data_IF_503730808183
#
_entry.id   IF_503730808183
#
_cell.length_a   1.000
_cell.length_b   1.000
_cell.length_c   1.000
_cell.angle_alpha   90.00
_cell.angle_beta   90.00
_cell.angle_gamma   90.00
#
_symmetry.space_group_name_H-M   'P 1'
#
loop_
_entity.id
_entity.type
_entity.pdbx_description
1 polymer ?
#
# COMPACT_ATOMS: atom_id res chain seq x y z
N UNK A 1 13.28 8.09 -12.84
CA UNK A 1 13.78 7.28 -13.27
C UNK A 1 15.17 6.41 -12.90
N UNK A 2 16.41 7.56 -12.79
CA UNK A 2 17.76 7.48 -12.82
C UNK A 2 18.12 7.02 -11.36
N UNK A 3 17.25 7.56 -10.19
CA UNK A 3 17.60 7.91 -9.12
C UNK A 3 17.23 6.20 -8.32
N UNK A 4 15.87 5.62 -8.82
CA UNK A 4 15.75 4.47 -8.84
C UNK A 4 16.37 3.25 -9.00
N UNK A 5 17.02 2.90 -10.49
CA UNK A 5 17.92 2.57 -10.92
C UNK A 5 19.09 1.98 -10.34
N UNK A 6 19.59 3.31 -9.37
CA UNK A 6 20.43 2.79 -8.41
C UNK A 6 20.32 1.64 -7.53
N UNK A 7 19.06 1.57 -6.77
CA UNK A 7 18.76 0.85 -6.16
C UNK A 7 18.71 -0.43 -6.16
N UNK A 8 18.23 -1.20 -7.50
CA UNK A 8 18.47 -2.12 -8.31
C UNK A 8 19.99 -3.40 -8.12
N UNK A 9 21.02 -2.10 -7.55
CA UNK A 9 22.13 -3.29 -7.41
C UNK A 9 22.24 -4.29 -6.29
N UNK A 10 21.59 -3.76 -5.25
CA UNK A 10 21.57 -4.80 -3.91
C UNK A 10 20.44 -5.23 -3.43
N UNK A 11 19.39 -5.52 -4.33
CA UNK A 11 18.64 -6.61 -3.75
C UNK A 11 18.98 -8.30 -3.69
N UNK A 12 19.56 -8.83 -2.75
CA UNK A 12 19.57 -10.04 -2.26
C UNK A 12 18.72 -10.73 -2.81
N UNK A 13 17.48 -10.71 -3.69
CA UNK A 13 16.73 -11.43 -4.05
C UNK A 13 17.62 -12.02 -6.17
N UNK A 14 17.67 -13.29 -5.52
CA UNK A 14 18.40 -14.00 -6.76
C UNK A 14 18.07 -13.67 -7.96
N UNK A 15 18.80 -12.88 -8.54
CA UNK A 15 17.82 -12.66 -10.63
C UNK A 15 17.36 -13.46 -10.85
N UNK A 16 15.94 -13.20 -11.43
CA UNK A 16 15.46 -14.44 -12.27
C UNK A 16 15.63 -13.88 -13.78
N UNK A 17 16.01 -14.71 -14.64
CA UNK A 17 15.90 -14.62 -16.22
C UNK A 17 14.76 -14.69 -16.85
N UNK A 18 14.23 -14.16 -17.15
CA UNK A 18 13.16 -14.41 -18.11
C UNK A 18 13.19 -13.92 -19.69
N UNK A 19 12.82 -15.33 -20.16
CA UNK A 19 12.48 -15.17 -21.61
C UNK A 19 11.59 -14.20 -22.32
N UNK A 20 12.60 -12.88 -23.28
CA UNK A 20 12.42 -11.95 -23.54
C UNK A 20 11.30 -11.56 -24.34
N UNK A 21 9.81 -11.71 -24.02
CA UNK A 21 8.63 -11.26 -24.47
C UNK A 21 8.85 -9.66 -24.96
N UNK A 22 10.41 -8.82 -25.61
CA UNK A 22 10.23 -7.71 -25.04
C UNK A 22 9.59 -7.08 -26.13
N UNK A 23 8.97 -7.65 -27.44
CA UNK A 23 8.05 -7.21 -28.40
C UNK A 23 7.48 -6.94 -28.20
N UNK A 24 5.94 -7.81 -27.24
CA UNK A 24 4.72 -7.39 -26.64
C UNK A 24 4.77 -6.22 -25.63
N UNK A 25 5.73 -5.77 -24.84
CA UNK A 25 5.72 -4.82 -24.20
C UNK A 25 5.78 -3.35 -25.24
N UNK A 26 6.73 -3.31 -26.14
CA UNK A 26 7.08 -2.51 -26.87
C UNK A 26 6.02 -2.13 -27.65
N UNK A 27 5.63 -3.33 -28.43
CA UNK A 27 4.70 -2.84 -29.41
C UNK A 27 3.43 -2.48 -28.34
N UNK A 28 3.21 -2.75 -27.16
CA UNK A 28 1.84 -2.16 -26.47
C UNK A 28 2.42 -0.23 -25.91
N UNK A 29 3.61 -0.60 -25.27
CA UNK A 29 3.70 0.99 -25.26
C UNK A 29 4.05 1.58 -26.44
N UNK A 30 4.60 1.25 -27.51
CA UNK A 30 4.29 2.41 -28.28
C UNK A 30 3.13 2.44 -28.88
N UNK A 31 2.14 1.99 -29.39
CA UNK A 31 0.56 2.05 -29.85
C UNK A 31 0.00 2.94 -28.95
N UNK A 32 0.22 2.83 -27.56
CA UNK A 32 -0.12 3.61 -26.16
C UNK A 32 0.29 5.08 -26.44
N UNK A 33 1.46 5.27 -26.22
CA UNK A 33 2.11 6.63 -26.67
C UNK A 33 1.88 7.38 -28.04
N UNK A 34 1.35 6.31 -29.20
CA UNK A 34 1.16 6.96 -30.49
C UNK A 34 -0.34 7.39 -30.27
N UNK A 35 -1.31 6.65 -29.43
CA UNK A 35 -2.66 6.65 -29.39
C UNK A 35 -3.06 8.28 -28.50
N UNK A 36 -1.77 7.92 -27.35
CA UNK A 36 -2.19 9.47 -27.23
C UNK A 36 -1.44 10.72 -27.68
N UNK A 37 -0.64 10.76 -28.53
CA UNK A 37 -0.24 11.84 -29.06
C UNK A 37 -1.19 12.12 -30.26
N UNK A 38 -1.87 11.21 -30.84
CA UNK A 38 -3.40 11.40 -32.35
C UNK A 38 -3.63 12.08 -31.48
N UNK A 39 -4.38 11.89 -30.00
CA UNK A 39 -5.62 12.87 -29.17
C UNK A 39 -5.37 14.08 -28.55
N UNK A 40 -3.84 14.00 -28.57
CA UNK A 40 -3.33 15.02 -27.68
C UNK A 40 -3.70 14.98 -26.26
N UNK A 41 -3.59 13.45 -25.56
CA UNK A 41 -4.18 13.32 -24.25
C UNK A 41 -2.11 13.50 -23.49
N UNK A 42 -2.57 13.85 -22.51
CA UNK A 42 -1.47 13.62 -21.77
C UNK A 42 -1.48 12.06 -20.90
N UNK A 43 -0.13 11.70 -20.54
CA UNK A 43 -0.02 10.51 -20.12
C UNK A 43 -0.32 10.22 -18.30
N UNK A 44 0.08 11.24 -17.75
CA UNK A 44 -0.34 11.72 -16.75
C UNK A 44 -0.52 13.40 -16.51
N UNK A 45 -0.75 13.58 -15.38
CA UNK A 45 -0.46 15.26 -14.42
C UNK A 45 -1.96 15.94 -15.44
N UNK A 46 -3.14 15.23 -14.98
CA UNK A 46 -4.65 15.89 -15.72
C UNK A 46 -5.11 16.10 -14.39
N UNK A 47 -6.70 17.36 -14.95
CA UNK A 47 -7.19 17.64 -13.63
C UNK A 47 -8.01 16.59 -12.89
N UNK A 48 -8.52 15.87 -13.68
CA UNK A 48 -9.09 14.64 -12.71
C UNK A 48 -8.71 13.69 -12.23
N UNK A 49 -6.97 13.61 -11.86
CA UNK A 49 -6.10 12.98 -11.12
C UNK A 49 -6.05 13.97 -9.81
N UNK A 50 -6.31 15.18 -9.84
CA UNK A 50 -6.22 16.14 -8.77
C UNK A 50 -8.23 16.19 -8.17
N UNK A 51 -9.09 16.24 -8.71
CA UNK A 51 -10.22 16.70 -8.33
C UNK A 51 -10.35 14.88 -7.71
N UNK A 52 -9.97 13.80 -8.48
CA UNK A 52 -10.05 12.42 -7.47
C UNK A 52 -9.28 12.32 -6.22
N UNK A 53 -8.47 13.03 -6.17
CA UNK A 53 -7.02 12.79 -5.30
C UNK A 53 -8.11 13.55 -4.23
N UNK A 54 -8.47 15.20 -4.43
CA UNK A 54 -9.15 16.25 -3.41
C UNK A 54 -10.73 15.22 -2.94
N UNK A 55 -11.30 14.51 -3.88
CA UNK A 55 -12.67 14.04 -3.29
C UNK A 55 -12.59 13.10 -2.40
N UNK A 56 -11.22 12.26 -2.44
CA UNK A 56 -10.62 10.88 -1.84
C UNK A 56 -10.14 11.20 -0.23
N UNK A 57 -9.31 12.73 -0.52
CA UNK A 57 -8.80 12.94 0.43
C UNK A 57 -10.26 13.92 1.64
N UNK A 58 -10.56 14.60 0.90
CA UNK A 58 -12.13 15.09 1.41
C UNK A 58 -12.99 13.70 2.31
N UNK A 59 -13.35 12.78 1.84
CA UNK A 59 -13.52 11.20 2.37
C UNK A 59 -13.04 11.14 3.28
N UNK A 60 -11.78 10.94 3.58
CA UNK A 60 -10.62 10.70 4.16
C UNK A 60 -10.86 11.18 5.72
N UNK A 61 -10.76 12.84 5.43
CA UNK A 61 -11.24 13.73 6.65
C UNK A 61 -12.33 13.94 7.28
N UNK A 62 -13.20 14.10 6.24
CA UNK A 62 -14.50 14.50 6.58
C UNK A 62 -15.16 13.05 7.00
N UNK A 63 -15.13 11.95 6.73
CA UNK A 63 -15.45 11.02 7.97
C UNK A 63 -14.71 10.73 9.12
N UNK A 64 -13.67 10.78 8.85
CA UNK A 64 -12.70 11.25 10.55
C UNK A 64 -13.19 12.11 11.05
N UNK A 65 -13.41 13.22 11.18
CA UNK A 65 -14.03 14.72 12.22
C UNK A 65 -15.66 14.21 12.12
N UNK A 66 -15.97 13.80 11.38
CA UNK A 66 -17.47 13.23 11.60
C UNK A 66 -17.65 12.12 12.88
N UNK A 67 -16.52 11.60 13.03
CA UNK A 67 -16.39 10.55 13.79
C UNK A 67 -15.74 11.25 15.03
N UNK A 68 -15.12 12.25 15.22
CA UNK A 68 -14.86 12.47 16.46
C UNK A 68 -15.43 13.68 16.63
N UNK A 69 -16.54 14.21 15.77
CA UNK A 69 -17.30 15.66 16.60
C UNK A 69 -18.39 15.40 16.35
N UNK A 70 -19.05 14.29 15.65
CA UNK A 70 -20.65 14.09 15.24
C UNK A 70 -21.37 13.59 16.37
N UNK A 71 -20.85 13.13 17.63
CA UNK A 71 -21.71 12.74 18.58
C UNK A 71 -22.64 11.44 19.09
N UNK A 72 -22.63 11.07 17.47
CA UNK A 72 -23.56 9.89 17.55
C UNK A 72 -23.58 8.39 17.92
N UNK A 73 -24.44 7.49 18.04
CA UNK A 73 -24.55 6.63 18.99
C UNK A 73 -23.08 5.50 18.53
N UNK A 74 -23.10 4.55 19.36
CA UNK A 74 -21.78 3.72 18.85
C UNK A 74 -22.21 2.75 17.51
N UNK A 75 -23.24 2.60 17.45
CA UNK A 75 -23.49 1.72 16.16
C UNK A 75 -23.44 2.70 14.82
N UNK A 76 -23.77 3.81 14.66
CA UNK A 76 -23.83 4.66 13.65
C UNK A 76 -21.72 5.06 13.36
N UNK A 77 -21.05 5.01 14.53
CA UNK A 77 -20.29 5.24 14.61
C UNK A 77 -18.78 3.92 14.17
N UNK A 78 -19.27 2.56 14.34
CA UNK A 78 -18.94 1.59 13.72
C UNK A 78 -19.50 1.70 12.42
N UNK A 79 -20.12 2.04 11.56
CA UNK A 79 -20.22 2.36 10.46
C UNK A 79 -19.27 3.51 9.88
N UNK A 80 -19.59 4.04 10.60
CA UNK A 80 -18.39 5.24 10.06
C UNK A 80 -16.68 4.62 10.24
N UNK A 81 -16.52 3.99 11.16
CA UNK A 81 -15.08 3.12 11.09
C UNK A 81 -15.20 2.37 9.81
N UNK A 82 -16.19 1.84 9.20
CA UNK A 82 -15.76 1.05 7.97
C UNK A 82 -15.73 1.41 6.64
N UNK A 83 -17.03 3.03 6.81
CA UNK A 83 -16.75 4.07 5.49
C UNK A 83 -15.29 4.38 5.67
N UNK A 84 -14.71 5.29 6.65
CA UNK A 84 -13.06 5.58 6.73
C UNK A 84 -12.23 4.46 6.66
N UNK A 85 -12.41 3.39 6.56
CA UNK A 85 -11.63 2.30 6.34
C UNK A 85 -11.53 2.38 4.84
N UNK A 86 -12.69 2.11 4.26
CA UNK A 86 -12.77 2.25 2.52
C UNK A 86 -11.82 3.95 2.12
N UNK A 87 -12.04 5.03 2.59
CA UNK A 87 -11.26 6.18 2.44
C UNK A 87 -9.71 6.19 2.31
N UNK A 88 -9.54 5.08 3.93
CA UNK A 88 -8.10 4.80 4.05
C UNK A 88 -7.56 4.56 2.44
N UNK A 89 -8.05 3.05 2.23
CA UNK A 89 -8.15 2.29 1.14
C UNK A 89 -7.84 2.67 -0.46
N UNK A 90 -8.97 4.06 -0.12
CA UNK A 90 -8.94 4.50 -1.40
C UNK A 90 -8.04 5.43 -2.01
N UNK A 91 -7.56 5.91 -0.33
CA UNK A 91 -6.44 7.09 -1.13
C UNK A 91 -4.95 6.04 -1.00
N UNK A 92 -5.11 5.03 0.16
CA UNK A 92 -3.72 4.00 -0.70
C UNK A 92 -3.55 4.00 -2.44
N UNK A 93 -4.98 3.16 -3.01
CA UNK A 93 -4.88 3.29 -4.37
C UNK A 93 -5.51 4.08 -5.22
N UNK A 94 -5.17 4.80 -4.88
CA UNK A 94 -5.74 6.07 -5.89
C UNK A 94 -5.51 7.45 -5.92
N UNK A 95 -4.16 7.33 -4.56
CA UNK A 95 -3.22 8.57 -4.52
C UNK A 95 -1.90 8.18 -4.02
N UNK A 96 -1.70 7.59 -3.02
CA UNK A 96 -0.58 7.02 -2.63
C UNK A 96 0.12 6.15 -3.78
N UNK A 97 -0.77 5.49 -4.49
CA UNK A 97 0.04 4.09 -5.09
C UNK A 97 0.70 5.07 -6.75
N UNK A 98 -0.47 6.00 -7.09
CA UNK A 98 0.15 6.74 -8.31
C UNK A 98 0.97 7.76 -8.03
N UNK A 99 1.22 8.22 -7.18
CA UNK A 99 2.71 8.84 -6.67
C UNK A 99 3.58 8.48 -6.20
N UNK A 100 3.45 6.95 -5.64
CA UNK A 100 4.68 5.97 -5.53
C UNK A 100 5.31 5.91 -6.74
N UNK A 101 4.39 5.09 -8.06
CA UNK A 101 4.92 4.79 -8.92
C UNK A 101 5.34 6.08 -9.97
N UNK A 102 5.51 7.80 -9.60
CA UNK A 102 5.74 8.86 -10.16
C UNK A 102 5.06 9.06 -11.55
N UNK A 103 3.46 8.45 -11.31
CA UNK A 103 2.55 8.28 -12.41
C UNK A 103 1.04 9.64 -12.41
N UNK A 104 1.78 10.26 -11.61
CA UNK A 104 1.08 11.58 -10.56
C UNK A 104 0.85 12.49 -11.47
N UNK A 105 2.01 13.60 -11.19
CA UNK A 105 2.39 14.53 -12.25
C UNK A 105 3.39 14.46 -12.67
N UNK A 106 3.75 15.23 -13.96
CA UNK A 106 5.01 15.51 -14.30
C UNK A 106 5.97 16.45 -14.01
N UNK A 107 5.90 16.80 -12.30
CA UNK A 107 6.67 17.48 -12.00
C UNK A 107 6.94 16.53 -10.27
N UNK A 108 8.07 16.22 -10.85
CA UNK A 108 8.98 15.35 -9.32
C UNK A 108 8.44 15.73 -8.15
N UNK A 109 8.69 16.87 -7.44
CA UNK A 109 8.62 17.22 -6.27
C UNK A 109 6.91 17.02 -5.70
N UNK A 110 5.98 17.29 -7.03
CA UNK A 110 4.54 17.12 -6.81
C UNK A 110 4.55 15.26 -6.06
N UNK A 111 4.93 14.86 -6.89
CA UNK A 111 5.20 13.12 -7.02
C UNK A 111 5.87 13.12 -5.25
N UNK A 112 6.48 13.29 -5.04
CA UNK A 112 7.14 12.97 -4.40
C UNK A 112 6.49 13.48 -2.58
N UNK A 113 5.64 14.76 -2.95
CA UNK A 113 4.79 15.77 -1.74
C UNK A 113 3.34 14.23 -1.80
N UNK A 114 3.09 14.47 -2.79
CA UNK A 114 1.65 13.31 -2.78
C UNK A 114 2.29 11.32 -2.30
N UNK A 115 3.34 11.37 -2.77
CA UNK A 115 3.38 10.16 -2.01
C UNK A 115 3.80 9.88 -0.50
N UNK A 116 3.48 11.29 0.15
CA UNK A 116 3.79 11.05 1.51
C UNK A 116 2.45 10.65 2.14
N UNK A 117 1.55 10.32 1.39
CA UNK A 117 0.17 9.82 1.57
C UNK A 117 0.34 8.71 2.35
N UNK A 118 1.20 8.06 1.63
CA UNK A 118 1.51 6.21 2.58
C UNK A 118 2.05 6.06 3.87
N UNK A 119 2.68 7.73 3.85
CA UNK A 119 3.25 8.04 5.44
C UNK A 119 2.14 8.28 6.62
N UNK A 120 1.05 9.15 5.60
CA UNK A 120 -0.12 9.64 6.47
C UNK A 120 -1.04 8.32 7.00
N UNK A 121 -1.19 7.45 5.91
CA UNK A 121 -1.71 6.18 6.41
C UNK A 121 -0.83 5.18 7.32
N UNK A 122 0.28 5.58 7.82
CA UNK A 122 1.12 5.02 8.44
C UNK A 122 1.53 3.49 8.07
N UNK A 123 1.86 3.49 6.34
CA UNK A 123 2.93 3.08 5.67
C UNK A 123 4.14 3.30 5.31
N UNK A 124 4.99 2.73 5.54
CA UNK A 124 6.58 3.23 4.97
C UNK A 124 6.12 3.41 3.42
N UNK A 125 6.17 4.33 2.56
CA UNK A 125 6.13 4.70 1.28
C UNK A 125 8.04 4.26 0.57
N UNK A 126 8.60 4.23 1.69
CA UNK A 126 10.37 3.49 1.29
C UNK A 126 10.31 2.58 1.24
N UNK A 127 9.06 1.73 1.72
CA UNK A 127 9.14 -0.02 2.00
C UNK A 127 8.34 -0.42 1.03
N UNK A 128 7.53 0.32 0.45
CA UNK A 128 6.43 0.35 -0.35
C UNK A 128 7.04 -0.13 -1.72
N UNK A 129 8.00 1.32 -2.29
CA UNK A 129 8.33 1.52 -3.67
C UNK A 129 9.60 0.33 -3.60
N UNK A 130 9.93 -0.47 -2.46
CA UNK A 130 11.05 -1.30 -3.09
C UNK A 130 9.87 -2.74 -3.05
N UNK A 131 9.26 -3.16 -2.19
CA UNK A 131 8.25 -4.04 -2.56
C UNK A 131 7.61 -4.09 -3.50
N UNK A 132 6.98 -3.28 -3.96
CA UNK A 132 6.11 -3.03 -4.98
C UNK A 132 6.53 -2.57 -6.33
N UNK A 133 7.09 -1.95 -6.62
CA UNK A 133 7.97 -1.46 -7.83
C UNK A 133 9.17 -2.11 -8.50
N UNK A 134 10.01 -2.67 -6.98
CA UNK A 134 11.23 -3.51 -7.60
C UNK A 134 10.58 -5.32 -7.29
N UNK A 135 9.76 -5.69 -6.41
CA UNK A 135 9.93 -6.83 -6.12
C UNK A 135 8.65 -7.55 -6.79
N UNK A 136 7.60 -7.08 -6.68
CA UNK A 136 6.37 -7.44 -7.46
C UNK A 136 5.97 -6.99 -9.22
N UNK A 137 6.51 -5.74 -9.39
CA UNK A 137 6.78 -5.33 -10.59
C UNK A 137 7.64 -6.23 -11.41
N UNK A 138 8.82 -7.19 -11.30
CA UNK A 138 9.70 -7.67 -11.64
C UNK A 138 9.68 -8.74 -11.08
N UNK A 139 8.99 -9.76 -10.20
CA UNK A 139 8.74 -10.99 -10.33
C UNK A 139 6.99 -11.58 -9.73
N UNK A 140 6.09 -10.55 -10.38
CA UNK A 140 4.77 -10.75 -10.06
C UNK A 140 4.45 -11.81 -9.79
N UNK A 141 4.12 -12.51 -8.64
CA UNK A 141 3.74 -14.31 -8.22
C UNK A 141 4.45 -15.35 -8.32
N UNK A 142 5.29 -14.94 -8.16
CA UNK A 142 7.00 -16.11 -7.98
C UNK A 142 6.71 -15.71 -7.01
N UNK A 143 6.43 -17.27 -5.91
CA UNK A 143 7.41 -17.11 -4.67
C UNK A 143 8.83 -17.27 -4.30
N UNK A 144 9.22 -16.59 -3.61
CA UNK A 144 10.35 -16.45 -2.93
C UNK A 144 11.23 -14.93 -3.20
N UNK A 145 10.29 -14.78 -4.26
CA UNK A 145 10.60 -13.27 -5.17
C UNK A 145 9.63 -12.09 -5.07
N UNK A 146 8.18 -12.18 -4.76
CA UNK A 146 7.37 -11.57 -4.56
C UNK A 146 6.62 -11.43 -3.11
N UNK A 147 7.06 -10.61 -2.20
CA UNK A 147 7.24 -10.33 -1.28
C UNK A 147 5.57 -10.13 -0.86
N UNK A 148 4.41 -9.89 -1.95
CA UNK A 148 3.12 -9.70 -1.80
C UNK A 148 2.19 -11.71 -1.67
N UNK A 149 2.97 -12.23 -2.04
CA UNK A 149 2.67 -13.82 -2.20
C UNK A 149 3.19 -14.54 -0.81
N UNK A 150 3.43 -14.07 -0.29
CA UNK A 150 4.41 -14.55 1.11
C UNK A 150 3.99 -14.30 2.05
N UNK A 151 3.19 -15.44 2.44
CA UNK A 151 1.93 -15.71 3.08
C UNK A 151 2.25 -16.60 4.90
N UNK A 152 3.52 -16.38 5.24
CA UNK A 152 4.24 -17.04 5.76
C UNK A 152 3.40 -19.09 5.98
N UNK A 153 2.56 -19.29 4.93
CA UNK A 153 2.20 -20.54 4.76
C UNK A 153 0.89 -20.78 5.58
N UNK A 154 0.35 -19.91 5.56
CA UNK A 154 -1.33 -19.16 6.18
C UNK A 154 -2.10 -19.23 4.95
N UNK A 155 -1.87 -19.16 3.74
CA UNK A 155 -2.04 -18.98 2.05
C UNK A 155 -1.77 -19.70 1.24
N UNK A 156 -2.17 -20.09 0.23
CA UNK A 156 -1.22 -20.77 -1.10
C UNK A 156 -2.21 -20.09 -2.14
N UNK A 157 -0.86 -18.96 -2.75
CA UNK A 157 -0.93 -17.75 -3.75
C UNK A 157 -0.38 -18.49 -4.98
N UNK A 158 0.17 -18.84 -5.48
CA UNK A 158 0.63 -19.59 -6.49
C UNK A 158 0.87 -21.27 -6.45
N UNK A 159 0.40 -21.80 -7.70
CA UNK A 159 0.25 -22.72 -8.01
C UNK A 159 1.86 -23.61 -7.40
N UNK A 160 2.95 -22.92 -6.98
CA UNK A 160 4.29 -23.28 -7.27
C UNK A 160 4.60 -23.84 -5.59
N UNK A 161 3.60 -23.26 -4.79
CA UNK A 161 3.76 -23.14 -3.37
C UNK A 161 3.45 -24.63 -3.14
N UNK A 162 4.07 -25.39 -1.66
CA UNK A 162 3.54 -26.84 -1.83
C UNK A 162 2.30 -26.96 -0.94
N UNK A 163 1.66 -27.60 -1.48
CA UNK A 163 0.22 -27.68 -0.69
C UNK A 163 0.08 -28.26 0.54
N UNK A 164 -0.62 -28.19 1.73
CA UNK A 164 -0.72 -28.24 2.73
C UNK A 164 -2.41 -28.50 3.12
N UNK A 165 -2.96 -29.60 4.03
CA UNK A 165 -4.25 -29.67 4.11
C UNK A 165 -5.18 -28.21 4.38
N UNK A 166 -4.50 -27.63 5.36
CA UNK A 166 -5.45 -26.37 5.45
C UNK A 166 -5.80 -25.56 4.52
N UNK A 167 -5.49 -25.70 2.59
CA UNK A 167 -5.79 -25.02 2.15
C UNK A 167 -6.99 -25.44 1.34
N UNK A 168 -7.17 -26.54 1.84
CA UNK A 168 -8.78 -27.09 1.20
C UNK A 168 -9.77 -26.35 1.83
N UNK A 169 -9.83 -25.88 3.42
CA UNK A 169 -10.99 -24.80 3.57
C UNK A 169 -10.28 -23.01 3.19
N UNK A 170 -9.38 -22.61 2.49
CA UNK A 170 -8.97 -21.77 2.38
C UNK A 170 -10.06 -20.36 1.91
N UNK A 171 -11.03 -20.49 1.53
CA UNK A 171 -12.26 -19.98 1.17
C UNK A 171 -13.42 -19.02 2.42
N UNK A 172 -12.61 -20.47 3.35
CA UNK A 172 -13.52 -20.01 4.64
C UNK A 172 -13.12 -18.82 5.51
N UNK A 173 -11.38 -19.26 5.34
CA UNK A 173 -10.39 -18.42 6.80
C UNK A 173 -9.68 -17.48 5.94
N UNK A 174 -9.65 -16.91 4.51
CA UNK A 174 -8.93 -15.65 4.15
C UNK A 174 -9.60 -14.98 4.31
N UNK A 175 -10.55 -14.99 4.78
CA UNK A 175 -11.20 -13.08 4.90
C UNK A 175 -10.46 -12.44 6.60
N UNK A 176 -9.87 -13.52 7.31
CA UNK A 176 -9.49 -13.07 8.38
C UNK A 176 -8.15 -13.05 8.23
N UNK A 177 -7.31 -13.99 7.46
CA UNK A 177 -6.26 -13.63 6.79
C UNK A 177 -5.55 -12.41 6.11
N UNK A 178 -6.59 -11.98 5.35
CA UNK A 178 -6.59 -10.87 4.67
C UNK A 178 -6.75 -9.61 5.58
N UNK A 179 -8.07 -9.62 6.54
CA UNK A 179 -8.07 -8.74 7.51
C UNK A 179 -6.64 -8.48 7.87
N UNK A 180 -5.89 -9.67 8.50
CA UNK A 180 -4.41 -8.89 9.12
C UNK A 180 -3.16 -8.19 8.12
N UNK A 181 -3.30 -8.29 6.94
CA UNK A 181 -2.87 -7.45 6.00
C UNK A 181 -2.06 -5.88 6.17
N UNK A 182 -3.15 -5.59 7.10
CA UNK A 182 -2.86 -4.06 7.08
C UNK A 182 -1.59 -4.47 8.94
N UNK A 183 -1.78 -5.16 9.56
CA UNK A 183 -1.03 -5.47 10.24
C UNK A 183 0.27 -6.31 9.88
N UNK A 184 -0.02 -6.85 9.23
CA UNK A 184 1.83 -7.49 8.58
C UNK A 184 2.47 -6.45 8.13
N UNK A 185 1.44 -5.37 7.32
CA UNK A 185 2.58 -4.23 6.50
C UNK A 185 3.15 -3.24 8.04
N UNK A 186 2.48 -3.13 8.82
CA UNK A 186 3.04 -2.98 10.48
C UNK A 186 4.19 -3.20 10.72
N UNK A 187 4.14 -4.36 11.07
CA UNK A 187 5.02 -5.79 11.59
C UNK A 187 6.18 -5.33 10.98
N UNK A 188 5.91 -5.95 8.92
CA UNK A 188 7.17 -5.55 8.32
C UNK A 188 7.80 -4.40 7.84
N UNK A 189 7.42 -3.52 7.90
CA UNK A 189 8.29 -1.86 8.41
C UNK A 189 8.89 -1.67 9.72
N UNK A 190 8.62 -2.49 10.83
CA UNK A 190 9.32 -2.61 11.86
C UNK A 190 10.55 -3.54 11.60
N UNK A 191 10.23 -4.53 11.20
CA UNK A 191 11.13 -5.60 10.24
C UNK A 191 12.26 -5.17 9.64
N UNK A 192 11.87 -4.22 8.69
CA UNK A 192 12.31 -3.18 7.86
C UNK A 192 13.45 -2.34 8.37
N UNK A 193 12.92 -1.78 9.40
CA UNK A 193 13.91 -0.71 10.01
C UNK A 193 14.77 -0.86 11.51
N UNK A 194 14.67 -1.93 11.97
CA UNK A 194 15.38 -3.08 13.29
C UNK A 194 16.08 -3.79 12.40
N UNK A 195 16.13 -4.68 11.36
CA UNK A 195 16.89 -5.68 10.95
C UNK A 195 17.26 -5.66 9.50
N UNK A 196 16.78 -4.72 8.93
CA UNK A 196 16.79 -4.11 7.15
C UNK A 196 16.33 -5.32 5.98
N UNK A 197 15.31 -5.89 6.80
CA UNK A 197 14.40 -7.11 6.07
C UNK A 197 13.48 -7.39 6.35
N UNK A 198 12.34 -8.03 5.50
CA UNK A 198 10.97 -8.29 6.39
C UNK A 198 10.82 -9.88 6.02
N UNK A 199 11.94 -10.75 5.62
CA UNK A 199 11.83 -12.12 5.37
C UNK A 199 13.23 -12.32 5.21
N UNK A 200 13.28 -14.15 4.97
CA UNK A 200 14.44 -14.40 4.70
C UNK A 200 15.05 -14.10 3.28
N UNK A 201 14.71 -13.26 2.29
CA UNK A 201 14.42 -13.39 0.76
C UNK A 201 14.96 -12.01 0.89
N UNK A 202 13.62 -11.06 1.46
CA UNK A 202 13.64 -9.57 1.04
C UNK A 202 14.43 -8.86 1.79
N UNK A 203 15.64 -8.50 1.84
CA UNK A 203 16.67 -6.82 2.25
C UNK A 203 16.20 -5.81 1.41
N UNK A 204 16.50 -4.91 2.61
CA UNK A 204 15.87 -3.61 1.77
C UNK A 204 17.55 -2.81 2.14
N UNK A 205 17.53 -1.93 1.28
CA UNK A 205 18.58 -0.56 0.97
C UNK A 205 18.50 -0.31 2.33
N UNK A 206 19.54 0.55 2.60
CA UNK A 206 20.16 1.21 4.08
C UNK A 206 19.24 2.84 3.45
N UNK A 207 17.91 3.31 4.64
CA UNK A 207 17.03 4.10 4.39
C UNK A 207 18.31 5.46 4.96
N UNK A 208 18.03 6.29 3.69
CA UNK A 208 18.81 7.67 4.04
C UNK A 208 18.14 8.31 5.32
N UNK A 209 18.98 9.20 5.94
CA UNK A 209 18.45 10.34 6.90
C UNK A 209 17.49 10.67 7.08
N UNK A 210 17.01 11.45 5.58
CA UNK A 210 15.21 11.83 5.16
C UNK A 210 14.25 10.35 5.22
N UNK A 211 14.79 9.27 4.58
CA UNK A 211 13.86 8.36 4.62
C UNK A 211 13.56 7.98 6.00
N UNK A 212 14.74 7.75 7.22
CA UNK A 212 14.04 7.30 8.47
C UNK A 212 13.76 8.56 9.00
N UNK A 213 13.58 9.86 8.66
CA UNK A 213 12.90 11.12 9.20
C UNK A 213 11.68 11.09 8.79
N UNK A 214 11.25 11.11 7.56
CA UNK A 214 9.84 10.58 7.16
C UNK A 214 9.19 9.63 7.24
N UNK A 215 9.53 8.10 7.62
CA UNK A 215 9.38 7.15 8.17
C UNK A 215 8.54 7.17 9.63
N UNK A 216 9.77 7.91 11.04
CA UNK A 216 9.53 8.09 11.61
C UNK A 216 8.11 9.19 11.92
N UNK A 217 8.12 10.23 11.65
CA UNK A 217 7.19 11.19 11.27
C UNK A 217 5.98 10.73 10.40
N UNK A 218 6.40 9.92 9.75
CA UNK A 218 5.02 8.95 9.01
C UNK A 218 4.15 8.27 10.27
N UNK A 219 4.56 7.61 10.85
CA UNK A 219 4.63 6.56 12.30
C UNK A 219 4.14 7.54 13.37
N UNK A 220 4.77 8.24 13.97
CA UNK A 220 3.99 9.42 14.57
C UNK A 220 2.63 10.21 14.25
N UNK A 221 2.42 10.30 13.04
CA UNK A 221 1.63 11.15 12.45
C UNK A 221 0.07 10.30 12.60
N UNK A 222 0.70 9.22 12.41
CA UNK A 222 -0.47 8.13 12.23
C UNK A 222 -0.79 7.01 13.58
N UNK A 223 -0.13 7.24 14.54
CA UNK A 223 -0.45 7.23 15.60
C UNK A 223 -1.32 8.43 16.84
N UNK A 224 -1.40 9.43 16.30
CA UNK A 224 -1.94 10.46 16.27
C UNK A 224 -3.35 10.44 16.34
N UNK A 225 -3.37 10.44 14.83
CA UNK A 225 -5.10 9.99 13.78
C UNK A 225 -5.56 9.08 14.58
N UNK A 226 -4.50 7.90 14.82
CA UNK A 226 -5.39 6.59 14.74
C UNK A 226 -6.01 6.52 16.71
N UNK A 227 -5.27 6.90 17.81
CA UNK A 227 -5.06 7.02 19.64
C UNK A 227 -5.53 8.25 19.79
N UNK A 228 -4.41 9.15 19.61
CA UNK A 228 -4.05 10.47 20.60
C UNK A 228 -5.34 11.01 20.41
N UNK A 229 -5.59 11.48 18.75
CA UNK A 229 -6.67 12.63 19.08
C UNK A 229 -8.62 11.72 19.43
N UNK A 230 -8.72 10.27 18.87
CA UNK A 230 -9.68 9.42 19.04
C UNK A 230 -9.95 9.54 20.80
N UNK A 231 -8.81 9.06 21.57
CA UNK A 231 -8.82 9.06 23.00
C UNK A 231 -8.99 10.28 23.81
N UNK A 232 -9.10 11.66 23.15
CA UNK A 232 -9.25 12.61 24.12
C UNK A 232 -11.08 12.68 23.90
N UNK A 233 -11.87 11.93 22.67
CA UNK A 233 -12.71 12.02 22.64
C UNK A 233 -13.76 11.22 22.93
N UNK A 234 -13.13 9.55 23.01
CA UNK A 234 -13.63 8.18 23.47
C UNK A 234 -13.03 8.14 24.39
N UNK A 235 -13.43 6.80 25.85
CA UNK A 235 -13.00 5.92 26.12
C UNK A 235 -12.39 4.81 25.40
N UNK A 236 -10.56 4.53 25.89
CA UNK A 236 -9.54 3.63 25.67
C UNK A 236 -10.01 2.52 24.91
N UNK A 237 -11.20 1.61 25.34
CA UNK A 237 -11.87 0.53 24.69
C UNK A 237 -12.31 1.04 23.64
N UNK A 238 -12.76 1.88 23.33
CA UNK A 238 -13.94 2.36 22.15
C UNK A 238 -12.61 2.25 20.91
N UNK A 239 -12.09 3.42 21.26
CA UNK A 239 -10.79 3.47 20.39
C UNK A 239 -9.93 2.74 19.92
N UNK A 240 -9.92 1.64 20.32
CA UNK A 240 -9.30 -0.03 19.94
C UNK A 240 -10.15 -0.66 19.23
N UNK A 241 -11.32 -0.94 19.76
CA UNK A 241 -12.53 -1.59 18.86
C UNK A 241 -12.40 -0.68 17.65
N UNK A 242 -12.50 0.06 17.27
CA UNK A 242 -12.81 1.64 15.99
C UNK A 242 -11.08 0.97 15.22
N UNK A 243 -10.14 1.19 16.10
CA UNK A 243 -9.13 1.11 15.16
C UNK A 243 -9.11 -0.90 14.73
N UNK A 244 -9.56 -1.73 15.25
CA UNK A 244 -9.50 -3.28 14.95
C UNK A 244 -10.45 -3.19 13.82
N UNK A 245 -11.79 -2.76 14.03
CA UNK A 245 -12.57 -2.25 12.80
C UNK A 245 -11.65 -1.90 11.73
N UNK A 246 -10.86 -0.14 11.85
CA UNK A 246 -10.80 0.33 10.51
C UNK A 246 -9.60 -0.74 10.09
N UNK A 247 -8.42 -1.50 10.67
CA UNK A 247 -6.97 -2.07 10.37
C UNK A 247 -8.01 -3.28 9.84
N UNK A 248 -8.67 -3.93 10.29
CA UNK A 248 -8.85 -5.39 9.71
C UNK A 248 -9.81 -5.16 7.75
N UNK A 249 -10.47 -4.15 8.44
CA UNK A 249 -11.25 -3.39 7.32
C UNK A 249 -10.58 -3.42 5.87
N UNK A 250 -9.60 -2.53 6.52
CA UNK A 250 -8.24 -2.06 5.10
C UNK A 250 -7.41 -3.52 4.53
N UNK A 251 -7.11 -4.06 5.43
CA UNK A 251 -6.42 -5.39 5.63
C UNK A 251 -7.18 -6.22 4.36
N UNK A 252 -8.29 -6.49 4.61
CA UNK A 252 -9.25 -7.05 3.85
C UNK A 252 -9.47 -6.41 2.65
N UNK A 253 -9.54 -5.50 2.70
CA UNK A 253 -10.07 -4.22 1.02
C UNK A 253 -8.62 -4.80 0.30
N UNK A 254 -7.58 -4.46 0.87
CA UNK A 254 -5.69 -4.63 0.25
C UNK A 254 -6.48 -6.12 0.16
N UNK A 255 -6.13 -6.69 0.72
CA UNK A 255 -6.28 -8.56 0.30
C UNK A 255 -7.10 -8.96 -1.10
N UNK A 256 -8.12 -8.01 -1.00
CA UNK A 256 -9.14 -8.50 -2.67
C UNK A 256 -8.99 -8.09 -3.45
N UNK A 257 -8.10 -6.74 -3.42
CA UNK A 257 -8.03 -5.73 -4.58
C UNK A 257 -6.52 -6.10 -5.16
N UNK A 258 -5.44 -5.66 -4.53
CA UNK A 258 -3.92 -6.03 -4.09
C UNK A 258 -3.69 -7.70 -4.27
N UNK A 259 -4.26 -8.56 -3.95
CA UNK A 259 -3.63 -9.83 -4.37
C UNK A 259 -4.47 -10.29 -5.69
N UNK A 260 -5.00 -9.77 -6.76
CA UNK A 260 -5.33 -10.13 -7.90
C UNK A 260 -4.62 -9.09 -8.52
N UNK A 261 -3.60 -8.43 -8.63
CA UNK A 261 -2.44 -7.65 -9.15
C UNK A 261 -1.74 -8.15 -9.84
#
# INVERSE_FOLDING_TARGET
MATYARIAGKSSVRSLRFTQRRNFQKTVNERVNAYLRKNNLPARDVPAMYLKTTIVLAWWLGTYLLLLLGHFSPLVNIVLCLVWAMAIASVGFNVMHDANHGGYSNHPFVNKLVSLSAEMLGMSGFRWRIKHNVWHHTYTNIAGFDDDVETFGLMRLTPRAPWKPLFKVQVWYFPVIYGMIAFDFFLRDFMMVLFGKSDANHVYPKMSTADKVTFWAGKLFFIVIMFVLPLLVFPWWQVLIGFMIVMLTVGLVMGVVFQLA
#
